data_IF_821104134909
#
_entry.id   IF_821104134909
#
_cell.length_a   1.000
_cell.length_b   1.000
_cell.length_c   1.000
_cell.angle_alpha   90.00
_cell.angle_beta   90.00
_cell.angle_gamma   90.00
#
_symmetry.space_group_name_H-M   'P 1'
#
loop_
_entity.id
_entity.type
_entity.pdbx_description
1 polymer ?
#
# COMPACT_ATOMS: atom_id res chain seq x y z
N UNK A 1 -14.13 1.20 15.81
CA UNK A 1 -14.12 -0.21 14.17
C UNK A 1 -13.45 1.13 13.60
N UNK A 2 -12.12 -0.10 13.03
CA UNK A 2 -11.60 0.36 12.35
C UNK A 2 -12.19 0.02 10.21
N UNK A 3 -12.14 1.04 10.34
CA UNK A 3 -12.91 1.05 8.67
C UNK A 3 -12.29 0.35 7.42
N UNK A 4 -12.20 -0.85 7.45
CA UNK A 4 -11.76 -1.83 6.29
C UNK A 4 -12.16 -1.42 5.09
N UNK A 5 -11.77 -0.94 3.95
CA UNK A 5 -11.95 -0.96 2.62
C UNK A 5 -11.54 -1.93 1.73
N UNK A 6 -11.51 -2.83 1.22
CA UNK A 6 -11.28 -3.65 0.02
C UNK A 6 -11.01 -2.92 -1.18
N UNK A 7 -10.06 -3.59 -1.78
CA UNK A 7 -9.51 -2.32 -3.30
C UNK A 7 -9.40 -3.90 -4.39
N UNK A 8 -10.62 -3.84 -4.78
CA UNK A 8 -11.50 -5.46 -5.89
C UNK A 8 -10.85 -5.16 -7.40
N UNK A 9 -10.63 -3.72 -7.76
CA UNK A 9 -9.76 -3.58 -8.94
C UNK A 9 -8.70 -3.66 -8.54
N UNK A 10 -7.65 -4.40 -9.91
CA UNK A 10 -6.07 -4.54 -9.84
C UNK A 10 -5.71 -2.90 -10.61
N UNK A 11 -4.93 -2.84 -9.08
CA UNK A 11 -3.74 -1.69 -8.82
C UNK A 11 -2.26 -1.70 -9.10
N UNK A 12 -1.68 -0.75 -9.13
CA UNK A 12 0.10 -0.66 -9.36
C UNK A 12 0.13 0.11 -8.35
N UNK A 13 0.99 -0.90 -7.17
CA UNK A 13 2.05 0.33 -5.97
C UNK A 13 2.58 1.36 -6.54
N UNK A 14 2.77 2.53 -5.87
CA UNK A 14 3.97 3.59 -6.84
C UNK A 14 4.11 3.83 -5.51
N UNK A 15 5.82 4.14 -5.15
CA UNK A 15 6.02 5.22 -4.44
C UNK A 15 5.87 6.47 -5.13
N UNK A 16 5.21 7.02 -4.07
CA UNK A 16 5.14 8.99 -4.12
C UNK A 16 6.53 9.92 -4.32
N UNK A 17 7.40 9.35 -3.70
CA UNK A 17 8.66 9.79 -3.23
C UNK A 17 8.55 10.96 -2.37
N UNK A 18 7.68 11.07 -1.42
CA UNK A 18 7.54 11.50 0.00
C UNK A 18 7.99 11.03 0.78
N UNK A 19 9.18 11.14 1.22
CA UNK A 19 10.15 10.79 2.23
C UNK A 19 9.91 11.75 3.55
N UNK A 20 8.82 12.00 4.31
CA UNK A 20 8.81 12.72 5.70
C UNK A 20 9.09 12.02 6.75
N UNK A 21 9.88 11.85 7.38
CA UNK A 21 10.03 10.97 8.65
C UNK A 21 9.40 11.26 9.54
N UNK A 22 8.36 11.58 10.11
CA UNK A 22 7.03 11.78 11.30
C UNK A 22 6.03 10.89 10.67
N UNK A 23 5.80 9.94 11.51
CA UNK A 23 4.57 8.86 11.43
C UNK A 23 3.02 9.60 10.83
N UNK A 24 2.25 9.41 10.38
CA UNK A 24 2.46 8.46 8.81
C UNK A 24 2.20 9.10 7.92
N UNK A 25 2.99 9.17 6.88
CA UNK A 25 3.64 9.61 5.69
C UNK A 25 3.00 8.88 4.67
N UNK A 26 1.46 9.01 3.77
CA UNK A 26 0.93 8.27 2.57
C UNK A 26 2.25 8.40 1.83
N UNK A 27 3.11 7.23 1.79
CA UNK A 27 4.55 6.58 0.91
C UNK A 27 3.93 5.97 -0.32
N UNK A 28 2.93 5.47 -0.09
CA UNK A 28 2.74 4.80 -1.47
C UNK A 28 1.06 5.07 -2.25
N UNK A 29 0.97 5.30 -3.58
CA UNK A 29 -0.25 5.24 -4.42
C UNK A 29 -0.69 4.18 -4.81
N UNK A 30 -2.11 3.58 -4.78
CA UNK A 30 -2.45 2.43 -5.30
C UNK A 30 -3.03 3.35 -6.94
N UNK A 31 -3.02 2.75 -7.65
CA UNK A 31 -3.40 3.28 -9.12
C UNK A 31 -3.58 2.45 -10.03
N UNK A 32 -4.85 2.81 -10.48
CA UNK A 32 -5.54 2.15 -11.55
C UNK A 32 -4.84 1.46 -13.09
N UNK A 33 -5.14 1.21 -13.83
CA UNK A 33 -4.79 0.84 -15.19
C UNK A 33 -4.56 2.08 -16.18
N UNK A 34 -5.91 3.08 -15.39
CA UNK A 34 -5.95 4.46 -16.20
C UNK A 34 -4.78 5.20 -15.61
N UNK A 35 -3.87 4.81 -14.86
CA UNK A 35 -3.01 6.17 -13.86
C UNK A 35 -3.42 6.80 -13.17
N UNK A 36 -4.98 6.53 -12.88
CA UNK A 36 -5.33 7.09 -11.53
C UNK A 36 -5.48 6.64 -10.27
N UNK A 37 -5.41 7.83 -9.35
CA UNK A 37 -5.09 7.21 -8.11
C UNK A 37 -6.77 7.10 -7.43
N UNK A 38 -6.70 5.77 -6.81
CA UNK A 38 -7.66 4.46 -6.56
C UNK A 38 -7.31 4.88 -4.48
N UNK A 39 -6.01 5.30 -4.29
CA UNK A 39 -5.87 5.29 -2.85
C UNK A 39 -4.72 5.64 -2.41
N UNK A 40 -4.24 6.20 -1.30
CA UNK A 40 -2.89 6.74 -0.62
C UNK A 40 -2.68 5.83 0.29
N UNK A 41 -1.53 5.36 0.94
CA UNK A 41 -1.47 4.41 2.09
C UNK A 41 -0.07 4.76 2.73
N UNK A 42 -0.02 4.50 3.80
CA UNK A 42 1.43 4.60 4.60
C UNK A 42 2.09 3.22 4.36
N UNK A 43 1.41 2.39 4.32
CA UNK A 43 2.01 1.38 4.58
C UNK A 43 1.39 0.16 3.47
N UNK A 44 2.38 -1.22 2.66
CA UNK A 44 2.33 -1.88 1.74
C UNK A 44 3.00 -3.28 2.52
N UNK A 45 1.80 -4.61 2.98
CA UNK A 45 2.30 -5.42 3.41
C UNK A 45 1.55 -6.44 2.54
N UNK A 46 2.07 -8.02 2.57
CA UNK A 46 1.40 -9.16 2.05
C UNK A 46 1.52 -10.03 2.71
N UNK A 47 0.19 -10.84 3.26
CA UNK A 47 -0.09 -11.73 4.50
C UNK A 47 0.65 -12.75 4.30
N UNK A 48 1.57 -13.56 3.37
CA UNK A 48 2.54 -14.40 4.08
C UNK A 48 4.27 -13.89 3.42
N UNK A 49 4.53 -12.92 3.36
CA UNK A 49 5.70 -12.24 3.18
C UNK A 49 6.88 -11.70 3.98
N UNK A 50 7.84 -11.98 4.27
CA UNK A 50 9.01 -11.70 5.46
C UNK A 50 9.29 -10.26 4.44
N UNK A 51 9.08 -9.79 3.35
CA UNK A 51 9.21 -8.72 2.65
C UNK A 51 9.43 -7.54 3.44
N UNK A 52 9.89 -6.00 3.41
CA UNK A 52 9.40 -5.16 4.17
C UNK A 52 8.78 -4.42 2.91
N UNK A 53 7.95 -3.34 3.39
CA UNK A 53 7.20 -2.39 2.12
C UNK A 53 8.06 -2.17 0.85
N UNK A 54 9.35 -1.57 0.87
CA UNK A 54 9.94 -1.42 -0.18
C UNK A 54 10.72 -2.40 -0.80
N UNK A 55 10.77 -3.51 -0.20
CA UNK A 55 10.89 -4.66 -0.88
C UNK A 55 10.19 -5.48 -1.85
N UNK A 56 8.81 -5.34 -1.16
CA UNK A 56 7.47 -5.76 -1.90
C UNK A 56 7.18 -4.74 -2.87
N UNK A 57 7.63 -3.42 -2.85
CA UNK A 57 7.23 -3.21 -3.90
C UNK A 57 8.41 -3.28 -5.36
N UNK A 58 9.76 -3.32 -5.24
CA UNK A 58 10.56 -4.04 -5.96
C UNK A 58 9.97 -5.16 -6.84
N UNK A 59 9.87 -6.65 -6.06
CA UNK A 59 9.74 -7.35 -6.38
C UNK A 59 8.20 -7.25 -7.35
N UNK A 60 7.32 -6.08 -7.04
CA UNK A 60 6.03 -6.01 -7.72
C UNK A 60 5.97 -4.58 -9.13
N UNK A 61 7.11 -4.20 -8.89
CA UNK A 61 7.75 -3.41 -10.18
C UNK A 61 8.32 -4.03 -11.05
N UNK A 62 9.39 -5.47 -10.17
CA UNK A 62 10.48 -6.07 -11.46
C UNK A 62 9.44 -7.32 -12.52
N UNK A 63 8.81 -7.27 -12.28
CA UNK A 63 7.58 -8.39 -12.48
C UNK A 63 6.44 -7.55 -12.88
N UNK A 64 6.27 -6.22 -12.68
CA UNK A 64 5.24 -5.38 -14.10
C UNK A 64 4.04 -5.79 -13.40
N UNK A 65 4.02 -6.87 -11.82
CA UNK A 65 2.67 -6.92 -11.42
C UNK A 65 1.40 -6.01 -11.19
N UNK A 66 0.06 -6.24 -11.00
CA UNK A 66 -0.57 -5.72 -10.12
C UNK A 66 -1.29 -6.10 -9.03
N UNK A 67 -1.88 -5.69 -8.49
CA UNK A 67 -2.19 -6.09 -7.09
C UNK A 67 -3.34 -5.90 -6.42
N UNK A 68 -4.52 -6.88 -6.01
CA UNK A 68 -5.88 -6.96 -5.26
C UNK A 68 -5.50 -6.71 -4.11
N UNK A 69 -6.37 -6.39 -2.98
CA UNK A 69 -6.56 -6.52 -1.31
C UNK A 69 -6.62 -5.43 -0.52
N UNK A 70 -6.89 -5.43 0.93
CA UNK A 70 -7.42 -4.26 1.57
C UNK A 70 -6.63 -3.32 2.28
N UNK A 71 -7.70 -2.42 2.12
CA UNK A 71 -6.86 -1.06 3.10
C UNK A 71 -7.43 -1.38 4.38
N UNK A 72 -6.18 -1.06 5.40
CA UNK A 72 -7.14 -0.58 7.13
C UNK A 72 -6.37 0.60 8.10
N UNK A 73 -7.36 0.65 8.65
CA UNK A 73 -6.27 1.68 9.34
C UNK A 73 -5.64 1.03 10.49
N UNK A 74 -4.50 1.91 11.00
CA UNK A 74 -3.18 1.03 11.96
C UNK A 74 -3.14 2.45 13.05
N UNK A 75 -2.53 1.90 13.82
CA UNK A 75 -1.61 2.98 14.89
C UNK A 75 -0.09 3.03 14.91
N UNK A 76 0.24 4.13 13.75
CA UNK A 76 1.95 4.15 13.58
C UNK A 76 2.81 4.28 14.72
N UNK A 77 1.86 4.74 16.09
CA UNK A 77 2.69 4.74 17.36
C UNK A 77 2.64 6.58 18.00
N UNK A 78 2.53 6.71 19.22
CA UNK A 78 2.31 7.73 19.79
C UNK A 78 3.10 9.19 19.56
N UNK A 79 3.48 8.86 18.34
CA UNK A 79 4.67 10.21 17.37
C UNK A 79 3.48 10.57 16.36
N UNK A 80 2.66 9.63 16.20
CA UNK A 80 1.70 10.16 15.20
C UNK A 80 0.38 11.34 15.02
N UNK A 81 0.64 12.22 14.72
CA UNK A 81 -0.59 13.00 14.19
C UNK A 81 -2.00 12.44 13.80
N UNK A 82 -2.01 10.99 13.32
CA UNK A 82 -3.27 10.63 12.52
C UNK A 82 -3.23 8.90 12.67
N UNK A 83 -3.97 8.44 12.73
CA UNK A 83 -4.12 6.95 11.93
C UNK A 83 -3.47 6.86 10.45
N UNK A 84 -2.66 5.86 10.60
CA UNK A 84 -1.71 5.58 9.24
C UNK A 84 -2.99 4.56 8.23
N UNK A 85 -2.96 4.21 7.21
CA UNK A 85 -3.24 3.60 6.12
C UNK A 85 -2.96 2.69 5.32
N UNK A 86 -2.84 0.79 5.96
CA UNK A 86 -2.04 0.04 5.47
C UNK A 86 -2.84 -0.78 4.37
N UNK A 87 -2.13 -0.93 3.76
CA UNK A 87 -2.67 -1.49 2.21
C UNK A 87 -2.26 -3.25 2.65
N UNK A 88 -3.19 -4.42 2.60
CA UNK A 88 -2.56 -5.67 2.32
C UNK A 88 -2.93 -6.09 1.23
N UNK A 89 -1.55 -6.58 0.44
CA UNK A 89 -2.01 -7.53 -0.49
C UNK A 89 -2.72 -8.94 -0.35
N UNK A 90 -3.71 -9.38 -1.04
CA UNK A 90 -3.98 -10.43 -0.77
C UNK A 90 -3.76 -11.33 -1.99
N UNK A 91 -3.72 -10.70 -3.08
CA UNK A 91 -3.82 -11.24 -4.37
C UNK A 91 -2.79 -10.40 -5.46
N UNK A 92 -1.59 -11.19 -5.86
CA UNK A 92 -0.95 -10.74 -6.91
C UNK A 92 -1.63 -11.26 -8.46
N UNK A 93 -1.54 -9.84 -9.27
CA UNK A 93 -1.80 -10.30 -10.70
C UNK A 93 -0.71 -10.21 -11.93
N UNK A 94 -0.31 -11.36 -11.78
CA UNK A 94 0.83 -11.53 -12.70
C UNK A 94 0.10 -10.75 -14.25
N UNK A 95 1.12 -10.03 -15.12
CA UNK A 95 0.61 -9.66 -16.51
C UNK A 95 0.59 -11.38 -17.39
#
# INVERSE_FOLDING_TARGET
MTAERTVEEPVRVVDNGIRSFIPPTYCFELRNEAGGIVATVSQVVMTDSTLTDFGLLAALRRDDAQVVGSITSYDPGASARRPGARFTVTRVIAP
#
